data_IF_551072602366
#
_entry.id   IF_551072602366
#
_cell.length_a   1.000
_cell.length_b   1.000
_cell.length_c   1.000
_cell.angle_alpha   90.00
_cell.angle_beta   90.00
_cell.angle_gamma   90.00
#
_symmetry.space_group_name_H-M   'P 1'
#
loop_
_entity.id
_entity.type
_entity.pdbx_description
1 polymer ?
#
# COMPACT_ATOMS: atom_id res chain seq x y z
N UNK A 1 18.81 -13.82 1.45
CA UNK A 1 18.60 -12.47 0.36
C UNK A 1 19.58 -11.83 -0.17
N UNK A 2 19.50 -11.66 -1.42
CA UNK A 2 20.71 -10.81 -1.76
C UNK A 2 19.74 -9.09 -2.30
N UNK A 3 20.70 -8.34 -2.35
CA UNK A 3 19.96 -6.47 -2.36
C UNK A 3 18.98 -6.90 -3.50
N UNK A 4 18.59 -7.42 -4.61
CA UNK A 4 18.16 -7.90 -5.56
C UNK A 4 16.88 -8.21 -5.61
N UNK A 5 16.90 -9.37 -5.10
CA UNK A 5 15.73 -10.20 -4.35
C UNK A 5 14.84 -9.41 -2.88
N UNK A 6 15.62 -8.58 -2.82
CA UNK A 6 15.03 -7.91 -1.45
C UNK A 6 14.33 -6.53 -2.14
N UNK A 7 14.65 -6.20 -3.44
CA UNK A 7 14.22 -5.19 -3.75
C UNK A 7 12.97 -5.17 -4.78
N UNK A 8 13.30 -6.84 -5.26
CA UNK A 8 12.15 -7.31 -6.03
C UNK A 8 10.90 -7.94 -4.68
N UNK A 9 10.86 -8.15 -3.76
CA UNK A 9 10.11 -8.78 -3.16
C UNK A 9 9.42 -7.48 -2.63
N UNK A 10 10.47 -5.88 -2.33
CA UNK A 10 9.47 -4.47 -1.63
C UNK A 10 8.90 -4.18 -3.02
N UNK A 11 8.83 -4.53 -4.16
CA UNK A 11 8.26 -3.83 -5.10
C UNK A 11 7.16 -4.74 -5.40
N UNK A 12 6.90 -6.11 -4.99
CA UNK A 12 5.96 -6.89 -5.22
C UNK A 12 4.47 -6.79 -3.62
N UNK A 13 4.74 -6.53 -3.07
CA UNK A 13 4.49 -5.74 -1.94
C UNK A 13 4.00 -4.71 -2.12
N UNK A 14 4.36 -3.68 -2.80
CA UNK A 14 4.19 -2.05 -3.41
C UNK A 14 2.85 -2.26 -4.28
N UNK A 15 3.15 -3.44 -5.54
CA UNK A 15 2.27 -3.58 -6.42
C UNK A 15 1.13 -4.41 -5.27
N UNK A 16 1.28 -5.33 -5.06
CA UNK A 16 0.34 -6.17 -3.79
C UNK A 16 -0.58 -4.78 -3.40
N UNK A 17 -0.01 -3.80 -2.25
CA UNK A 17 -0.99 -2.83 -1.60
C UNK A 17 -1.91 -2.23 -2.72
N UNK A 18 -1.47 -1.74 -3.68
CA UNK A 18 -1.62 -0.31 -4.75
C UNK A 18 -3.07 -1.23 -5.44
N UNK A 19 -2.19 -2.40 -5.89
CA UNK A 19 -3.67 -3.27 -6.62
C UNK A 19 -4.99 -3.46 -5.37
N UNK A 20 -4.50 -3.51 -4.03
CA UNK A 20 -5.84 -3.77 -3.01
C UNK A 20 -6.42 -2.53 -3.21
N UNK A 21 -5.66 -1.45 -3.25
CA UNK A 21 -6.27 0.22 -2.35
C UNK A 21 -7.24 0.06 -4.00
N UNK A 22 -6.83 -0.22 -5.04
CA UNK A 22 -7.73 0.38 -6.49
C UNK A 22 -9.02 -0.92 -6.84
N UNK A 23 -8.88 -2.22 -5.66
CA UNK A 23 -10.14 -2.95 -6.00
C UNK A 23 -10.94 -2.39 -5.00
N UNK A 24 -10.61 -1.92 -4.04
CA UNK A 24 -11.43 -1.06 -2.98
C UNK A 24 -12.17 -0.57 -3.41
N UNK A 25 -11.00 0.92 -4.21
CA UNK A 25 -11.99 2.29 -4.62
C UNK A 25 -13.36 1.66 -5.73
N UNK A 26 -12.53 0.86 -6.33
CA UNK A 26 -13.60 0.14 -7.40
C UNK A 26 -15.10 -0.26 -6.69
N UNK A 27 -15.01 -0.95 -6.06
CA UNK A 27 -15.89 -1.76 -5.12
C UNK A 27 -16.61 -0.80 -4.38
N UNK A 28 -16.11 -0.20 -3.47
CA UNK A 28 -16.96 1.00 -2.61
C UNK A 28 -18.22 1.45 -3.76
N UNK A 29 -17.77 1.88 -4.98
CA UNK A 29 -18.63 2.79 -6.31
C UNK A 29 -20.18 1.84 -5.57
N UNK A 30 -20.15 0.90 -6.01
CA UNK A 30 -21.80 -0.41 -6.12
C UNK A 30 -21.41 -0.82 -4.57
N UNK A 31 -21.14 -0.66 -3.45
CA UNK A 31 -21.46 -1.19 -2.02
C UNK A 31 -22.80 -0.86 -1.46
N UNK A 32 -23.16 -0.95 -0.55
CA UNK A 32 -24.10 -0.58 0.26
C UNK A 32 -23.51 -0.19 1.50
N UNK A 33 -24.37 0.47 2.46
CA UNK A 33 -23.92 1.55 3.08
C UNK A 33 -22.91 0.43 4.79
N UNK A 34 -23.07 -0.78 4.35
CA UNK A 34 -22.50 -1.59 5.89
C UNK A 34 -20.99 -2.04 5.44
N UNK A 35 -21.44 -2.18 3.82
CA UNK A 35 -19.74 -2.81 2.92
C UNK A 35 -18.94 -1.61 3.12
N UNK A 36 -19.93 -0.38 2.88
CA UNK A 36 -19.03 0.86 2.37
C UNK A 36 -17.65 1.40 3.62
N UNK A 37 -18.34 1.32 5.06
CA UNK A 37 -17.88 1.32 6.44
C UNK A 37 -16.77 0.17 6.31
N UNK A 38 -16.98 -1.24 5.90
CA UNK A 38 -15.62 -2.01 5.88
C UNK A 38 -14.67 -1.94 4.92
N UNK A 39 -15.24 -1.27 3.52
CA UNK A 39 -14.17 -0.94 2.76
C UNK A 39 -13.41 0.42 3.47
N UNK A 40 -14.18 1.23 3.92
CA UNK A 40 -13.02 2.52 4.54
C UNK A 40 -12.28 1.91 5.60
N UNK A 41 -12.59 0.96 6.19
CA UNK A 41 -11.30 0.70 7.22
C UNK A 41 -10.51 -0.24 6.63
N UNK A 42 -11.11 -0.83 5.36
CA UNK A 42 -9.60 -1.93 4.56
C UNK A 42 -8.62 -0.09 4.10
N UNK A 43 -9.11 0.48 3.52
CA UNK A 43 -8.55 1.55 2.69
C UNK A 43 -7.63 2.66 3.54
N UNK A 44 -8.26 2.89 5.12
CA UNK A 44 -7.21 3.46 5.82
C UNK A 44 -6.25 2.25 6.29
N UNK A 45 -6.35 1.00 6.39
CA UNK A 45 -5.29 0.02 6.80
C UNK A 45 -4.55 0.46 5.60
N UNK A 46 -4.69 0.18 4.36
CA UNK A 46 -3.25 0.08 3.61
C UNK A 46 -2.86 1.64 3.32
N UNK A 47 -3.17 2.71 3.32
CA UNK A 47 -3.15 3.78 3.50
C UNK A 47 -1.63 4.10 4.61
N UNK A 48 -2.15 3.33 5.54
CA UNK A 48 -1.27 3.56 6.83
C UNK A 48 -0.36 2.66 6.79
N UNK A 49 0.15 1.83 6.17
CA UNK A 49 0.81 0.92 6.05
C UNK A 49 1.90 1.65 4.73
N UNK A 50 1.31 2.13 3.88
CA UNK A 50 1.97 3.79 2.88
C UNK A 50 2.78 3.95 3.75
N UNK A 51 2.27 5.08 4.52
CA UNK A 51 2.61 6.10 5.72
C UNK A 51 3.62 5.52 6.37
N UNK A 52 3.55 4.83 6.79
CA UNK A 52 4.79 3.72 7.94
C UNK A 52 5.88 3.19 6.82
N UNK A 53 5.85 3.02 5.63
CA UNK A 53 6.55 2.34 5.04
C UNK A 53 7.90 3.85 4.17
N UNK A 54 6.80 4.90 3.99
CA UNK A 54 7.11 6.40 3.60
C UNK A 54 7.96 7.08 4.71
N UNK A 55 7.73 6.73 5.93
CA UNK A 55 8.42 7.35 6.94
C UNK A 55 9.71 6.39 7.56
N UNK A 56 9.55 4.81 7.47
CA UNK A 56 10.67 4.34 7.16
C UNK A 56 11.67 4.65 6.15
N UNK A 57 11.43 4.98 4.96
CA UNK A 57 12.53 4.57 4.07
C UNK A 57 13.18 6.62 4.52
N UNK A 58 12.37 7.22 4.57
CA UNK A 58 13.00 8.42 5.05
C UNK A 58 13.71 8.49 6.41
N UNK A 59 13.42 7.87 7.48
CA UNK A 59 14.48 7.42 8.80
C UNK A 59 15.54 6.55 8.46
N UNK A 60 15.82 5.58 7.17
CA UNK A 60 16.58 5.07 7.02
C UNK A 60 17.42 6.09 5.28
N UNK A 61 17.73 7.14 5.18
CA UNK A 61 17.68 7.92 4.25
C UNK A 61 17.79 6.99 2.93
N UNK A 62 16.88 6.16 2.59
CA UNK A 62 16.37 6.19 0.78
C UNK A 62 15.54 6.90 0.82
N UNK A 63 15.40 7.42 -0.40
CA UNK A 63 14.34 8.42 -0.71
C UNK A 63 13.34 7.19 -1.62
N UNK A 64 11.61 7.50 -0.84
CA UNK A 64 10.64 7.26 -0.74
C UNK A 64 10.49 6.45 -2.67
N UNK A 65 10.68 7.41 -3.66
CA UNK A 65 10.11 7.71 -5.10
C UNK A 65 11.08 6.82 -5.17
N UNK A 66 12.49 6.59 -5.37
CA UNK A 66 13.40 5.46 -5.32
C UNK A 66 12.49 3.88 -5.54
N UNK A 67 11.72 3.66 -4.19
CA UNK A 67 11.03 2.28 -4.15
C UNK A 67 9.84 2.11 -4.25
N UNK A 68 9.33 3.41 -5.17
CA UNK A 68 7.99 3.13 -5.64
C UNK A 68 6.92 4.04 -4.22
N UNK A 69 7.46 4.16 -3.55
CA UNK A 69 6.18 5.12 -2.24
C UNK A 69 6.52 6.45 -2.83
#
# INVERSE_FOLDING_TARGET
MNLQQANEFIQDVLISIHANIRDLEEKKAFADAEEQDYIDGRLFSYLEILAILRASARDTDIDPKSIGL
#
